data_IF_188159639207
#
_entry.id   IF_188159639207
#
_cell.length_a   1.000
_cell.length_b   1.000
_cell.length_c   1.000
_cell.angle_alpha   90.00
_cell.angle_beta   90.00
_cell.angle_gamma   90.00
#
_symmetry.space_group_name_H-M   'P 1'
#
loop_
_entity.id
_entity.type
_entity.pdbx_description
1 polymer ?
#
# COMPACT_ATOMS: atom_id res chain seq x y z
N UNK A 1 70.25 69.23 -25.92
CA UNK A 1 70.53 69.75 -24.48
C UNK A 1 69.14 70.12 -23.25
N UNK A 2 68.91 69.60 -22.50
CA UNK A 2 68.26 70.31 -21.32
C UNK A 2 66.68 69.45 -21.18
N UNK A 3 66.42 68.50 -19.97
CA UNK A 3 65.98 67.68 -19.36
C UNK A 3 64.79 68.88 -18.82
N UNK A 4 63.55 68.70 -18.82
CA UNK A 4 62.43 68.92 -17.49
C UNK A 4 62.15 67.71 -17.30
N UNK A 5 61.85 67.15 -16.15
CA UNK A 5 61.16 66.32 -15.14
C UNK A 5 60.02 66.85 -14.59
N UNK A 6 58.69 66.26 -14.98
CA UNK A 6 57.27 66.53 -14.45
C UNK A 6 57.16 65.32 -13.20
N UNK A 7 57.04 65.28 -11.79
CA UNK A 7 56.65 65.04 -11.03
C UNK A 7 55.17 65.18 -11.28
N UNK A 8 54.40 63.86 -11.19
CA UNK A 8 52.96 63.91 -10.87
C UNK A 8 52.27 62.52 -10.23
N UNK A 9 51.63 63.44 -9.06
CA UNK A 9 51.53 62.55 -7.96
C UNK A 9 50.01 61.73 -7.95
N UNK A 10 49.95 60.47 -7.98
CA UNK A 10 48.82 59.95 -8.54
C UNK A 10 48.13 59.39 -7.02
N UNK A 11 46.94 60.00 -7.01
CA UNK A 11 46.52 59.79 -5.37
C UNK A 11 46.08 57.80 -5.69
N UNK A 12 46.12 57.27 -4.51
CA UNK A 12 45.44 55.81 -4.50
C UNK A 12 44.12 55.86 -4.01
N UNK A 13 42.85 56.05 -4.82
CA UNK A 13 41.53 55.62 -4.07
C UNK A 13 41.18 54.41 -3.88
N UNK A 14 41.68 53.40 -2.86
CA UNK A 14 41.32 52.76 -2.25
C UNK A 14 39.79 52.29 -2.14
N UNK A 15 38.50 51.97 -3.53
CA UNK A 15 37.50 51.51 -3.39
C UNK A 15 36.99 49.97 -2.82
N UNK A 16 36.58 50.08 -1.65
CA UNK A 16 36.46 48.79 -0.68
C UNK A 16 34.82 48.45 -1.34
N UNK A 17 34.80 47.25 -2.21
CA UNK A 17 33.71 46.47 -2.83
C UNK A 17 33.68 45.55 -1.26
N UNK A 18 32.63 45.66 -0.92
CA UNK A 18 32.05 44.81 -0.08
C UNK A 18 30.94 43.67 -1.10
N UNK A 19 31.70 42.52 -0.97
CA UNK A 19 31.23 41.45 -1.80
C UNK A 19 30.51 40.84 -1.39
N UNK A 20 29.08 41.54 -1.99
CA UNK A 20 27.92 40.73 -0.97
C UNK A 20 27.89 39.42 -1.43
N UNK A 21 28.45 38.46 -0.84
CA UNK A 21 28.24 36.87 -1.09
C UNK A 21 26.56 36.38 -1.22
N UNK A 22 26.02 36.41 -2.27
CA UNK A 22 24.69 35.89 -2.35
C UNK A 22 24.93 34.30 -1.93
N UNK A 23 24.64 34.09 -0.97
CA UNK A 23 24.51 32.31 -1.05
C UNK A 23 23.48 32.00 -1.96
N UNK A 24 23.59 31.71 -2.85
CA UNK A 24 22.41 30.70 -3.57
C UNK A 24 22.34 29.79 -3.01
N UNK A 25 21.40 29.19 -2.58
CA UNK A 25 20.78 28.04 -2.66
C UNK A 25 20.34 27.44 -3.63
N UNK A 26 21.76 26.71 -3.73
CA UNK A 26 21.39 25.66 -4.75
C UNK A 26 19.80 25.20 -4.23
N UNK A 27 18.82 25.19 -5.22
CA UNK A 27 17.36 24.26 -5.05
C UNK A 27 18.53 22.69 -5.17
N UNK A 28 18.33 22.00 -4.62
CA UNK A 28 18.23 20.71 -4.50
C UNK A 28 17.44 20.01 -5.54
N UNK A 29 18.04 19.86 -6.33
CA UNK A 29 17.03 18.53 -7.12
C UNK A 29 16.04 17.81 -6.07
N UNK A 30 14.64 17.50 -6.49
CA UNK A 30 13.74 16.69 -5.37
C UNK A 30 14.59 15.55 -6.16
N UNK A 31 14.64 14.46 -4.93
CA UNK A 31 15.02 13.41 -5.31
C UNK A 31 13.97 12.17 -5.55
N UNK A 32 14.36 11.83 -7.27
CA UNK A 32 12.80 11.42 -7.82
C UNK A 32 13.11 9.72 -7.44
N UNK A 33 11.50 9.42 -7.53
CA UNK A 33 11.63 7.88 -6.70
C UNK A 33 10.29 7.70 -7.60
N UNK A 34 10.61 6.22 -8.16
CA UNK A 34 8.97 5.66 -8.64
C UNK A 34 8.64 4.01 -7.95
N UNK A 35 7.52 4.87 -7.29
CA UNK A 35 6.83 3.84 -5.98
C UNK A 35 5.33 3.09 -7.04
N UNK A 36 5.41 2.27 -7.03
CA UNK A 36 4.48 1.35 -7.20
C UNK A 36 3.38 1.00 -6.67
N UNK A 37 1.82 0.98 -7.04
CA UNK A 37 0.45 0.39 -6.40
C UNK A 37 -0.20 -0.74 -7.23
N UNK A 38 -0.63 -1.57 -6.02
CA UNK A 38 -0.95 -2.61 -6.78
C UNK A 38 -3.28 -2.10 -6.70
N UNK A 39 -3.22 -1.56 -7.39
CA UNK A 39 -4.37 -0.50 -7.78
C UNK A 39 -4.49 0.58 -7.11
N UNK A 40 -4.92 1.70 -8.43
CA UNK A 40 -4.98 3.00 -7.47
C UNK A 40 -6.42 3.55 -6.72
N UNK A 41 -7.25 2.54 -7.56
CA UNK A 41 -8.69 2.57 -7.47
C UNK A 41 -9.62 1.90 -6.19
N UNK A 42 -8.44 1.16 -5.34
CA UNK A 42 -8.48 0.81 -4.26
C UNK A 42 -8.90 1.42 -2.94
N UNK A 43 -9.26 1.52 -2.17
CA UNK A 43 -9.48 1.85 -0.97
C UNK A 43 -8.14 1.68 0.14
N UNK A 44 -8.19 0.69 0.26
CA UNK A 44 -6.16 0.02 0.92
C UNK A 44 -5.12 0.82 0.15
N UNK A 45 -5.81 1.14 -0.65
CA UNK A 45 -3.80 2.29 -1.60
C UNK A 45 -3.99 3.46 -1.19
N UNK A 46 -5.26 3.90 -0.46
CA UNK A 46 -5.44 5.32 -0.69
C UNK A 46 -4.28 6.10 -0.27
N UNK A 47 -3.59 6.34 1.36
CA UNK A 47 -2.65 6.59 1.25
C UNK A 47 -1.70 6.73 0.53
N UNK A 48 -1.40 6.52 -0.63
CA UNK A 48 -0.33 6.22 -1.67
C UNK A 48 -0.52 8.24 -2.47
N UNK A 49 -1.94 7.38 -3.19
CA UNK A 49 -2.43 9.22 -3.98
C UNK A 49 -2.77 9.78 -3.14
N UNK A 50 -3.18 9.61 -1.74
CA UNK A 50 -3.71 11.14 -0.57
C UNK A 50 -2.43 11.64 -0.65
N UNK A 51 -1.29 11.66 -0.29
CA UNK A 51 0.00 11.94 0.40
C UNK A 51 0.13 12.96 -1.56
N UNK A 52 0.06 12.21 -2.53
CA UNK A 52 0.46 13.21 -4.02
C UNK A 52 -0.44 14.56 -3.80
N UNK A 53 -1.69 14.16 -3.77
CA UNK A 53 -2.78 15.07 -3.63
C UNK A 53 -2.46 16.51 -2.68
N UNK A 54 -2.24 15.89 -1.55
CA UNK A 54 -2.16 16.88 -0.17
C UNK A 54 -0.55 17.22 -0.48
N UNK A 55 -0.01 17.44 -1.41
CA UNK A 55 1.47 17.64 -1.62
C UNK A 55 2.42 17.39 -0.69
N UNK A 56 2.31 16.11 0.13
CA UNK A 56 2.97 15.77 1.32
C UNK A 56 4.35 15.15 0.63
N UNK A 57 4.55 15.11 -0.18
CA UNK A 57 5.80 14.39 -1.22
C UNK A 57 6.64 15.16 -1.61
N UNK A 58 5.94 16.82 -1.82
CA UNK A 58 6.59 17.73 -2.44
C UNK A 58 7.27 18.56 -1.37
N UNK A 59 7.08 18.64 0.14
CA UNK A 59 6.94 19.25 1.14
C UNK A 59 8.19 18.46 1.86
N UNK A 60 8.53 17.26 1.69
CA UNK A 60 9.75 16.38 1.65
C UNK A 60 10.82 16.88 1.00
N UNK A 61 10.45 17.25 -0.30
CA UNK A 61 11.85 17.21 -1.07
C UNK A 61 11.82 16.28 -2.29
N UNK A 62 10.55 15.20 -2.27
CA UNK A 62 10.66 14.26 -3.21
C UNK A 62 9.75 14.15 -4.60
N UNK A 63 10.49 13.72 -5.61
CA UNK A 63 9.52 13.59 -7.01
C UNK A 63 8.98 12.47 -6.97
N UNK A 64 7.99 12.41 -6.25
CA UNK A 64 7.07 10.71 -6.41
C UNK A 64 6.77 10.79 -7.32
N UNK A 65 6.91 9.51 -8.39
CA UNK A 65 6.62 9.13 -9.31
C UNK A 65 5.75 7.75 -8.73
N UNK A 66 3.78 7.74 -9.40
CA UNK A 66 3.01 6.66 -8.57
C UNK A 66 2.81 5.76 -9.95
N UNK A 67 3.15 4.66 -9.95
CA UNK A 67 3.15 3.90 -10.84
C UNK A 67 1.63 2.75 -10.65
N UNK A 68 0.69 2.32 -11.42
CA UNK A 68 0.13 1.26 -11.32
C UNK A 68 0.16 0.01 -11.95
N UNK A 69 -0.28 -0.99 -11.08
CA UNK A 69 -0.29 -2.35 -11.39
C UNK A 69 -1.96 -3.25 -10.85
N UNK A 70 -2.16 -4.31 -11.41
CA UNK A 70 -4.06 -4.56 -10.95
C UNK A 70 -3.76 -5.45 -10.03
N UNK A 71 -2.99 -6.36 -9.44
CA UNK A 71 -2.45 -6.46 -8.48
C UNK A 71 -1.43 -6.45 -7.17
N UNK A 72 -1.33 -6.85 -6.09
CA UNK A 72 -0.33 -6.57 -5.31
C UNK A 72 1.24 -7.55 -5.74
N UNK A 73 1.18 -8.59 -6.30
CA UNK A 73 1.76 -9.71 -6.73
C UNK A 73 2.69 -9.30 -7.99
N UNK A 74 2.00 -8.37 -9.16
CA UNK A 74 2.59 -8.02 -9.86
C UNK A 74 3.43 -6.97 -9.61
N UNK A 75 2.51 -6.01 -8.75
CA UNK A 75 3.72 -4.69 -8.43
C UNK A 75 4.96 -5.03 -7.55
N UNK A 76 5.00 -6.42 -6.82
CA UNK A 76 6.17 -7.10 -6.10
C UNK A 76 7.37 -7.31 -6.91
N UNK A 77 6.50 -8.14 -8.55
CA UNK A 77 7.70 -8.24 -9.48
C UNK A 77 8.02 -7.18 -10.05
N UNK A 78 7.54 -5.84 -10.27
CA UNK A 78 8.10 -5.30 -10.67
C UNK A 78 9.39 -4.35 -9.76
N UNK A 79 9.43 -4.91 -8.55
CA UNK A 79 10.35 -4.28 -7.84
C UNK A 79 11.33 -5.14 -7.50
N UNK A 80 10.71 -6.10 -7.55
CA UNK A 80 12.35 -7.80 -7.52
C UNK A 80 13.33 -7.68 -9.14
N UNK A 81 12.22 -7.19 -10.28
CA UNK A 81 13.39 -6.50 -11.26
C UNK A 81 14.03 -5.49 -11.25
N UNK A 82 13.70 -4.49 -10.35
CA UNK A 82 14.64 -3.24 -10.36
C UNK A 82 13.82 -2.11 -10.62
N UNK A 83 12.62 -2.58 -11.20
CA UNK A 83 12.12 -1.39 -12.17
C UNK A 83 11.38 -0.16 -11.22
N UNK A 84 11.09 -0.63 -10.14
CA UNK A 84 10.76 0.85 -9.03
C UNK A 84 11.54 0.37 -8.06
N UNK A 85 11.58 1.74 -6.86
CA UNK A 85 12.25 1.31 -6.04
C UNK A 85 11.60 0.70 -4.41
N UNK A 86 9.72 1.34 -4.38
CA UNK A 86 9.06 0.70 -3.58
C UNK A 86 7.86 0.24 -4.08
N UNK A 87 6.77 -0.79 -2.99
CA UNK A 87 5.66 -1.08 -3.08
C UNK A 87 4.54 -0.79 -2.35
N UNK A 88 3.75 -0.07 -2.51
CA UNK A 88 2.37 -0.14 -1.92
C UNK A 88 1.26 -0.95 -1.75
N UNK A 89 1.80 -1.96 -1.31
CA UNK A 89 1.33 -3.38 -1.24
C UNK A 89 0.90 -4.02 0.32
N UNK A 90 0.96 -5.03 0.03
CA UNK A 90 0.40 -5.71 1.45
C UNK A 90 1.71 -6.33 2.24
N UNK A 91 1.58 -6.36 3.57
CA UNK A 91 2.95 -6.38 4.18
C UNK A 91 3.19 -8.38 4.16
N UNK A 92 2.15 -9.28 4.08
CA UNK A 92 2.29 -10.65 3.91
C UNK A 92 3.03 -10.91 2.97
N UNK A 93 3.63 -10.32 1.74
CA UNK A 93 4.23 -10.31 0.86
C UNK A 93 6.36 -10.26 1.24
N UNK A 94 5.91 -9.36 2.50
CA UNK A 94 7.31 -9.55 2.98
C UNK A 94 8.01 -11.30 3.68
N UNK A 95 6.82 -11.52 4.43
CA UNK A 95 7.15 -12.61 4.68
C UNK A 95 7.07 -13.97 4.16
N UNK A 96 6.34 -13.90 2.93
CA UNK A 96 6.04 -15.28 1.72
C UNK A 96 7.86 -15.25 0.59
N UNK A 97 7.95 -13.81 0.74
CA UNK A 97 9.54 -13.54 -0.10
C UNK A 97 10.83 -13.55 1.07
N UNK A 98 10.96 -13.82 1.97
CA UNK A 98 11.87 -14.05 3.24
C UNK A 98 11.93 -15.42 2.59
N UNK A 99 10.56 -16.42 2.67
CA UNK A 99 10.53 -17.35 2.75
C UNK A 99 11.19 -18.27 1.14
N UNK A 100 11.18 -17.06 0.78
CA UNK A 100 11.83 -17.82 -0.78
C UNK A 100 13.41 -16.80 -0.96
N UNK A 101 13.52 -16.49 0.27
CA UNK A 101 15.66 -16.19 0.37
C UNK A 101 15.23 -14.65 -0.12
N UNK A 102 14.38 -13.69 -0.10
CA UNK A 102 14.23 -12.43 -0.64
C UNK A 102 13.94 -11.48 0.26
N UNK A 103 14.62 -10.63 0.54
CA UNK A 103 14.39 -9.64 2.05
C UNK A 103 14.33 -8.41 1.36
N UNK A 104 12.62 -8.09 2.14
CA UNK A 104 11.98 -6.61 1.67
C UNK A 104 11.33 -6.58 3.03
N UNK A 105 11.30 -5.13 3.28
CA UNK A 105 10.81 -4.87 4.81
C UNK A 105 9.78 -3.59 4.60
N UNK A 106 8.70 -3.61 5.15
CA UNK A 106 7.93 -2.75 5.56
C UNK A 106 8.35 -1.32 6.07
N UNK A 107 8.50 -0.40 6.17
CA UNK A 107 8.94 0.82 6.49
C UNK A 107 7.89 1.68 6.74
N UNK A 108 6.50 1.63 6.57
CA UNK A 108 5.75 2.50 7.33
C UNK A 108 3.79 1.40 7.28
N UNK A 109 3.29 0.98 7.96
CA UNK A 109 2.56 0.39 7.52
C UNK A 109 0.92 1.10 7.53
N UNK A 110 0.20 1.03 6.74
CA UNK A 110 -1.21 1.90 6.59
C UNK A 110 -1.74 1.17 7.07
N UNK A 111 -2.46 -0.39 7.13
CA UNK A 111 -3.70 -0.72 7.48
C UNK A 111 -3.15 -1.82 9.03
N UNK A 112 -4.59 -1.92 9.82
CA UNK A 112 -4.07 -2.94 11.07
C UNK A 112 -4.93 -4.05 10.71
N UNK A 113 -5.95 -4.08 9.48
CA UNK A 113 -6.76 -5.31 9.07
C UNK A 113 -6.69 -5.28 7.69
N UNK A 114 -7.03 -6.29 6.88
CA UNK A 114 -7.46 -6.48 5.43
C UNK A 114 -7.88 -5.24 4.86
N UNK A 115 -9.19 -5.16 4.95
CA UNK A 115 -9.90 -4.33 4.34
C UNK A 115 -10.73 -5.18 2.93
N UNK A 116 -10.51 -6.00 3.19
CA UNK A 116 -10.89 -7.83 2.33
C UNK A 116 -12.35 -7.89 2.40
N UNK A 117 -13.10 -8.94 1.71
CA UNK A 117 -14.34 -9.29 1.86
C UNK A 117 -13.93 -10.47 0.93
N UNK A 118 -14.49 -11.46 1.30
CA UNK A 118 -14.65 -12.39 0.58
C UNK A 118 -16.31 -12.64 0.71
N UNK A 119 -16.48 -12.02 -1.06
CA UNK A 119 -18.06 -12.39 -1.30
C UNK A 119 -18.99 -13.28 -1.66
N UNK A 120 -20.20 -13.54 -2.05
CA UNK A 120 -20.88 -14.62 -2.46
C UNK A 120 -21.49 -13.98 -3.30
N UNK A 121 -21.71 -15.00 -4.40
CA UNK A 121 -22.36 -14.87 -5.62
C UNK A 121 -23.89 -14.59 -5.05
N UNK A 122 -24.83 -13.97 -5.53
CA UNK A 122 -26.59 -14.05 -4.94
C UNK A 122 -26.89 -15.18 -5.90
N UNK A 123 -26.46 -15.92 -6.91
CA UNK A 123 -26.90 -17.14 -7.77
C UNK A 123 -26.41 -18.12 -7.26
N UNK A 124 -25.78 -18.72 -6.08
CA UNK A 124 -25.29 -19.55 -5.46
C UNK A 124 -25.34 -19.12 -4.07
N UNK A 125 -26.86 -19.15 -3.38
CA UNK A 125 -26.93 -18.98 -2.15
C UNK A 125 -26.80 -20.68 -1.75
N UNK A 126 -26.28 -21.79 -2.20
CA UNK A 126 -25.74 -22.70 -1.01
C UNK A 126 -23.96 -22.67 -0.58
N UNK A 127 -23.55 -21.57 -1.06
CA UNK A 127 -22.16 -21.14 -0.33
C UNK A 127 -22.65 -20.49 0.79
N UNK A 128 -22.40 -20.74 1.83
CA UNK A 128 -22.76 -19.97 2.99
C UNK A 128 -21.59 -19.96 3.84
N UNK A 129 -20.21 -20.16 3.97
CA UNK A 129 -19.24 -20.16 4.52
C UNK A 129 -18.02 -20.84 3.84
N UNK A 130 -16.73 -20.69 4.23
CA UNK A 130 -15.67 -21.26 3.89
C UNK A 130 -15.29 -22.63 3.52
N UNK A 131 -16.42 -23.07 4.55
CA UNK A 131 -16.28 -24.76 4.35
C UNK A 131 -17.39 -25.23 2.69
N UNK A 132 -17.87 -24.50 2.50
CA UNK A 132 -18.59 -24.77 1.35
C UNK A 132 -17.80 -24.98 -0.35
N UNK A 133 -16.65 -24.08 0.18
CA UNK A 133 -15.51 -23.44 -1.38
C UNK A 133 -15.23 -24.71 -2.13
N UNK A 134 -15.22 -26.14 -2.18
CA UNK A 134 -14.64 -27.00 -2.76
C UNK A 134 -15.58 -27.42 -4.19
N UNK A 135 -15.17 -27.19 -5.37
CA UNK A 135 -15.84 -27.35 -6.72
C UNK A 135 -16.02 -25.97 -6.94
N UNK A 136 -15.67 -24.96 -6.21
CA UNK A 136 -16.29 -23.58 -6.61
C UNK A 136 -15.16 -22.95 -7.35
N UNK A 137 -15.73 -21.81 -8.33
CA UNK A 137 -14.31 -20.97 -8.86
C UNK A 137 -14.23 -19.89 -8.06
N UNK A 138 -13.23 -19.22 -7.44
CA UNK A 138 -13.75 -18.32 -6.45
C UNK A 138 -12.76 -17.20 -6.91
N UNK A 139 -12.89 -15.41 -7.27
CA UNK A 139 -12.14 -14.50 -7.63
C UNK A 139 -11.18 -14.28 -6.88
N UNK A 140 -9.84 -13.51 -7.54
CA UNK A 140 -8.90 -12.78 -6.50
C UNK A 140 -8.66 -11.98 -7.54
N UNK A 141 -8.00 -10.98 -6.85
CA UNK A 141 -7.13 -10.19 -7.97
C UNK A 141 -5.81 -10.64 -8.43
N UNK A 142 -5.28 -11.60 -8.01
CA UNK A 142 -4.14 -11.71 -8.80
C UNK A 142 -3.87 -13.43 -7.60
N UNK A 143 -3.27 -14.18 -8.51
CA UNK A 143 -2.80 -15.32 -8.01
C UNK A 143 -1.24 -15.16 -7.11
N UNK A 144 -1.39 -15.38 -5.44
CA UNK A 144 -0.38 -15.04 -5.35
C UNK A 144 -0.26 -13.25 -4.28
N UNK A 145 -1.31 -12.89 -5.03
CA UNK A 145 -1.56 -11.72 -4.04
C UNK A 145 -2.23 -11.75 -2.81
N UNK A 146 -2.09 -11.13 -1.76
CA UNK A 146 -3.37 -11.10 -0.78
C UNK A 146 -4.69 -12.06 -0.56
N UNK A 147 -5.34 -11.14 -1.62
CA UNK A 147 -6.82 -11.60 -2.16
C UNK A 147 -6.72 -13.29 -2.19
N UNK A 148 -5.76 -14.17 -2.78
CA UNK A 148 -5.63 -14.99 -3.06
C UNK A 148 -5.26 -16.06 -1.51
N UNK A 149 -4.41 -15.55 -1.16
CA UNK A 149 -3.70 -15.97 0.61
C UNK A 149 -4.85 -15.98 1.48
N UNK A 150 -5.78 -15.11 1.14
CA UNK A 150 -6.60 -15.23 2.61
C UNK A 150 -7.85 -16.01 2.02
N UNK A 151 -8.08 -16.23 0.89
CA UNK A 151 -9.01 -17.04 0.53
C UNK A 151 -8.54 -18.68 0.20
N UNK A 152 -7.18 -18.97 0.09
CA UNK A 152 -6.95 -20.07 0.48
C UNK A 152 -6.82 -20.48 1.80
N UNK A 153 -6.11 -19.44 2.63
CA UNK A 153 -6.71 -19.79 4.41
C UNK A 153 -7.88 -19.62 4.79
N UNK A 154 -9.10 -19.07 4.51
CA UNK A 154 -9.86 -19.31 5.01
C UNK A 154 -10.38 -20.36 4.56
N UNK A 155 -10.17 -21.04 3.35
CA UNK A 155 -10.93 -22.64 2.65
C UNK A 155 -10.22 -23.62 3.50
N UNK A 156 -8.61 -23.50 4.19
CA UNK A 156 -7.72 -24.31 4.57
C UNK A 156 -8.40 -24.60 6.35
N UNK A 157 -8.54 -23.21 6.97
CA UNK A 157 -8.85 -23.36 8.18
C UNK A 157 -10.62 -24.01 8.20
N UNK A 158 -11.25 -24.10 7.29
CA UNK A 158 -12.52 -24.77 7.47
C UNK A 158 -12.54 -26.18 6.50
N UNK A 159 -11.75 -26.79 6.57
CA UNK A 159 -11.70 -27.92 6.30
C UNK A 159 -11.37 -28.55 4.53
N UNK A 160 -11.49 -27.15 3.87
CA UNK A 160 -11.37 -27.47 2.51
C UNK A 160 -9.86 -27.88 1.90
N UNK A 161 -9.57 -28.55 1.16
CA UNK A 161 -8.49 -29.00 0.87
C UNK A 161 -7.83 -27.93 -0.54
N UNK A 162 -6.46 -27.68 -0.75
CA UNK A 162 -6.30 -26.98 -1.62
C UNK A 162 -6.27 -27.72 -3.00
N UNK A 163 -6.80 -27.33 -3.79
CA UNK A 163 -6.71 -28.09 -5.06
C UNK A 163 -8.08 -28.45 -5.36
N UNK A 164 -9.11 -28.53 -4.33
CA UNK A 164 -10.69 -28.81 -4.72
C UNK A 164 -11.37 -27.91 -5.36
N UNK A 165 -10.82 -26.95 -5.07
CA UNK A 165 -11.74 -25.29 -5.27
C UNK A 165 -10.51 -24.43 -6.57
N UNK A 166 -11.03 -23.47 -7.52
CA UNK A 166 -10.05 -22.69 -7.92
C UNK A 166 -10.07 -21.66 -7.44
N UNK A 167 -8.94 -20.99 -7.80
CA UNK A 167 -8.31 -19.59 -7.50
C UNK A 167 -8.28 -19.26 -9.11
N UNK A 168 -9.35 -18.04 -9.73
CA UNK A 168 -8.80 -17.31 -10.51
C UNK A 168 -9.11 -15.79 -10.58
N UNK A 169 -7.60 -15.42 -11.07
CA UNK A 169 -6.88 -14.32 -11.12
C UNK A 169 -8.32 -13.55 -12.22
N UNK A 170 -8.65 -12.34 -11.19
CA UNK A 170 -10.01 -11.39 -12.14
C UNK A 170 -9.81 -9.71 -11.85
N UNK A 171 -8.50 -9.28 -11.21
CA UNK A 171 -8.27 -8.35 -10.78
C UNK A 171 -9.83 -7.86 -10.02
N UNK A 172 -9.71 -6.26 -9.99
CA UNK A 172 -10.65 -5.83 -9.19
C UNK A 172 -11.51 -4.96 -9.99
N UNK A 173 -12.75 -4.32 -9.39
CA UNK A 173 -13.58 -3.47 -10.53
C UNK A 173 -14.51 -3.95 -11.17
N UNK A 174 -14.01 -3.51 -12.39
CA UNK A 174 -15.22 -3.83 -13.20
C UNK A 174 -14.65 -5.42 -13.59
N UNK A 175 -13.56 -5.81 -13.88
CA UNK A 175 -13.45 -6.95 -14.51
C UNK A 175 -13.75 -8.24 -13.60
N UNK A 176 -13.45 -7.90 -11.93
CA UNK A 176 -14.33 -8.83 -10.74
C UNK A 176 -15.56 -8.74 -10.98
N UNK A 177 -16.59 -7.47 -11.34
CA UNK A 177 -17.59 -7.65 -11.00
C UNK A 177 -18.26 -8.10 -12.62
N UNK A 178 -17.52 -8.19 -13.78
CA UNK A 178 -17.74 -8.78 -14.74
C UNK A 178 -17.56 -10.45 -14.80
N UNK A 179 -16.96 -10.37 -14.16
CA UNK A 179 -17.09 -12.39 -14.02
C UNK A 179 -17.63 -13.23 -12.72
N UNK A 180 -18.06 -12.48 -11.69
CA UNK A 180 -18.88 -12.66 -10.77
C UNK A 180 -20.46 -12.71 -11.49
N UNK A 181 -20.79 -11.73 -12.24
CA UNK A 181 -22.19 -11.32 -13.26
C UNK A 181 -22.38 -12.42 -14.29
N UNK A 182 -21.25 -12.92 -14.87
CA UNK A 182 -20.75 -14.27 -15.85
C UNK A 182 -21.03 -15.18 -15.45
N UNK A 183 -21.16 -15.26 -14.19
CA UNK A 183 -21.02 -16.64 -13.24
C UNK A 183 -19.65 -17.74 -13.32
N UNK A 184 -18.71 -16.60 -13.99
CA UNK A 184 -17.06 -17.30 -13.63
C UNK A 184 -16.22 -17.46 -12.72
N UNK A 185 -17.23 -16.82 -11.86
CA UNK A 185 -16.23 -16.87 -10.36
C UNK A 185 -18.04 -17.31 -9.48
N UNK A 186 -18.20 -17.47 -8.38
CA UNK A 186 -19.32 -18.10 -7.98
C UNK A 186 -19.27 -17.31 -6.21
N UNK A 187 -17.34 -17.34 -5.65
CA UNK A 187 -17.57 -16.45 -4.64
C UNK A 187 -16.13 -15.82 -5.00
N UNK A 188 -15.55 -14.85 -3.96
CA UNK A 188 -14.16 -14.31 -4.06
C UNK A 188 -13.95 -13.06 -3.49
N UNK A 189 -12.85 -13.43 -3.07
CA UNK A 189 -11.88 -11.92 -2.34
C UNK A 189 -11.83 -11.12 -2.93
N UNK A 190 -12.32 -9.44 -2.78
CA UNK A 190 -12.18 -8.27 -3.15
C UNK A 190 -12.08 -7.14 -2.49
N UNK A 191 -11.95 -6.24 -2.73
CA UNK A 191 -11.77 -4.62 -1.65
C UNK A 191 -12.76 -3.59 -2.41
N UNK A 192 -12.90 -2.48 -1.43
CA UNK A 192 -13.49 -1.20 -2.18
C UNK A 192 -13.13 -0.36 -3.12
N UNK A 193 -13.52 0.04 -4.01
CA UNK A 193 -14.55 0.21 -4.17
C UNK A 193 -15.58 -1.11 -4.86
N UNK A 194 -15.03 -2.36 -5.03
CA UNK A 194 -15.55 -3.34 -5.97
C UNK A 194 -17.04 -3.87 -5.28
N UNK A 195 -16.42 -3.91 -3.77
CA UNK A 195 -17.58 -4.58 -2.93
C UNK A 195 -18.85 -3.86 -2.73
N UNK A 196 -18.69 -2.18 -2.33
CA UNK A 196 -20.32 -1.60 -2.55
C UNK A 196 -21.14 -1.83 -3.89
N UNK A 197 -20.73 -1.70 -5.25
CA UNK A 197 -20.73 -2.08 -6.06
C UNK A 197 -21.44 -2.89 -6.35
N UNK A 198 -20.59 -4.16 -6.23
CA UNK A 198 -21.39 -5.97 -6.28
C UNK A 198 -22.32 -5.68 -5.30
N UNK A 199 -22.95 -5.11 -4.35
CA UNK A 199 -23.63 -4.88 -3.20
C UNK A 199 -24.71 -3.89 -3.63
N UNK A 200 -24.85 -3.42 -4.51
CA UNK A 200 -25.64 -1.95 -5.18
C UNK A 200 -26.16 -2.13 -6.23
N UNK A 201 -25.27 -3.34 -6.92
CA UNK A 201 -26.11 -4.56 -8.19
C UNK A 201 -26.60 -5.59 -7.95
N UNK A 202 -26.57 -5.89 -6.31
CA UNK A 202 -27.41 -6.91 -5.76
C UNK A 202 -27.01 -8.46 -6.28
N UNK A 203 -25.59 -8.18 -7.10
CA UNK A 203 -24.74 -9.42 -7.57
C UNK A 203 -23.97 -10.38 -6.57
N UNK A 204 -23.50 -10.01 -5.46
CA UNK A 204 -23.00 -10.42 -4.27
C UNK A 204 -23.74 -9.66 -2.95
N UNK A 205 -23.53 -11.12 -1.84
CA UNK A 205 -23.18 -10.45 -0.63
C UNK A 205 -22.16 -10.58 0.16
N UNK A 206 -21.53 -10.23 0.78
CA UNK A 206 -20.34 -10.26 1.83
C UNK A 206 -20.67 -11.64 2.74
N UNK A 207 -19.41 -12.57 2.46
CA UNK A 207 -19.56 -13.79 3.25
C UNK A 207 -18.89 -13.55 4.40
N UNK A 208 -17.74 -12.90 4.07
CA UNK A 208 -16.94 -13.21 5.54
C UNK A 208 -15.73 -11.39 5.02
N UNK A 209 -16.39 -10.88 6.25
CA UNK A 209 -15.89 -9.52 5.81
C UNK A 209 -15.17 -9.39 7.11
N UNK A 210 -13.91 -8.91 6.25
CA UNK A 210 -12.75 -8.06 6.85
C UNK A 210 -12.31 -6.72 7.15
N UNK A 211 -13.52 -5.84 7.10
CA UNK A 211 -12.79 -4.53 6.61
C UNK A 211 -12.38 -3.80 8.45
N UNK A 212 -13.11 -4.08 9.28
CA UNK A 212 -12.89 -4.09 10.41
C UNK A 212 -11.99 -4.78 11.28
N UNK A 213 -11.20 -4.08 12.68
CA UNK A 213 -9.78 -4.58 13.46
C UNK A 213 -10.57 -5.92 14.19
N UNK A 214 -11.97 -5.98 14.41
CA UNK A 214 -12.64 -6.64 15.68
C UNK A 214 -13.12 -7.49 14.59
N UNK A 215 -13.46 -7.67 13.20
CA UNK A 215 -14.02 -8.67 12.56
C UNK A 215 -12.81 -9.65 11.79
N UNK A 216 -11.46 -8.83 11.28
CA UNK A 216 -10.63 -9.69 11.31
C UNK A 216 -9.75 -10.34 12.68
N UNK A 217 -10.06 -9.85 13.48
CA UNK A 217 -9.67 -11.29 14.99
C UNK A 217 -10.49 -11.90 15.01
N UNK A 218 -11.65 -11.53 14.72
CA UNK A 218 -12.83 -13.17 14.25
C UNK A 218 -12.02 -13.83 13.32
N UNK A 219 -12.10 -13.24 12.42
CA UNK A 219 -11.55 -14.20 11.21
C UNK A 219 -10.62 -15.01 11.62
N UNK A 220 -9.29 -13.92 11.31
CA UNK A 220 -8.03 -15.08 11.85
C UNK A 220 -7.27 -14.82 12.89
N UNK A 221 -7.71 -14.23 14.45
CA UNK A 221 -7.25 -14.98 15.45
C UNK A 221 -6.47 -13.62 16.25
N UNK A 222 -6.28 -12.58 15.23
CA UNK A 222 -5.45 -11.41 15.62
C UNK A 222 -5.90 -10.19 14.79
N UNK A 223 -4.72 -9.41 14.44
CA UNK A 223 -4.80 -8.09 13.88
C UNK A 223 -3.74 -8.74 12.53
N UNK A 224 -4.30 -8.48 11.50
CA UNK A 224 -3.43 -8.59 10.13
C UNK A 224 -3.15 -6.93 9.89
N UNK A 225 -1.71 -7.09 9.65
CA UNK A 225 -1.32 -5.28 9.03
C UNK A 225 -1.66 -6.02 7.38
N UNK A 226 -1.90 -4.47 6.87
CA UNK A 226 -2.04 -4.87 5.36
C UNK A 226 -1.34 -4.55 4.58
N UNK A 227 -1.95 -3.63 3.60
CA UNK A 227 -1.47 -2.44 2.85
C UNK A 227 -0.38 -1.38 3.92
N UNK A 228 0.81 -1.23 3.26
CA UNK A 228 2.05 -0.55 3.65
C UNK A 228 3.08 -0.17 2.38
N UNK A 229 3.53 0.49 2.89
CA UNK A 229 4.93 0.69 1.95
C UNK A 229 6.21 -0.11 2.36
N UNK A 230 6.75 -0.90 1.35
CA UNK A 230 7.60 -1.87 1.68
C UNK A 230 9.24 -1.64 0.59
N UNK A 231 9.97 -1.92 0.78
CA UNK A 231 11.26 -1.78 -0.33
C UNK A 231 12.03 -3.10 -0.08
N UNK A 232 13.12 -3.26 -0.94
CA UNK A 232 14.08 -3.88 -0.91
C UNK A 232 14.94 -3.62 0.62
N UNK A 233 15.60 -4.63 1.49
CA UNK A 233 16.69 -4.48 1.76
C UNK A 233 17.97 -3.70 1.80
N UNK A 234 17.91 -3.89 0.27
CA UNK A 234 19.31 -3.43 -0.14
C UNK A 234 19.10 -1.32 -0.80
N UNK A 235 17.56 -1.01 -0.78
CA UNK A 235 17.58 -0.05 -1.41
C UNK A 235 17.13 0.89 0.35
N UNK A 236 16.87 0.26 1.11
CA UNK A 236 16.78 1.02 2.80
C UNK A 236 18.06 1.82 3.08
N UNK A 237 19.04 0.20 2.64
CA UNK A 237 20.41 0.82 3.42
C UNK A 237 21.65 1.77 2.89
N UNK A 238 20.79 2.01 1.48
CA UNK A 238 21.71 3.00 0.58
C UNK A 238 20.87 4.11 0.77
N UNK A 239 19.77 4.32 1.08
CA UNK A 239 18.87 5.52 0.59
C UNK A 239 17.87 6.36 2.31
N UNK A 240 18.50 5.71 3.43
CA UNK A 240 18.18 6.04 4.40
C UNK A 240 17.36 7.35 4.59
N UNK A 241 18.10 8.44 3.90
CA UNK A 241 17.37 9.64 3.75
C UNK A 241 16.14 10.20 2.78
N UNK A 242 16.10 9.05 1.99
CA UNK A 242 14.66 9.45 1.13
C UNK A 242 13.83 8.53 1.80
N UNK A 243 13.97 7.22 2.36
CA UNK A 243 13.16 6.75 2.87
C UNK A 243 12.64 7.35 3.93
N UNK A 244 13.27 7.65 4.71
CA UNK A 244 12.31 8.84 5.82
C UNK A 244 12.15 10.09 5.74
N UNK A 245 12.09 10.64 4.43
CA UNK A 245 11.30 11.96 3.80
C UNK A 245 9.70 11.02 3.48
N UNK A 246 9.93 9.43 2.42
CA UNK A 246 9.19 9.14 2.32
C UNK A 246 7.84 8.59 3.16
N UNK A 247 8.51 8.17 4.43
CA UNK A 247 7.72 7.72 5.55
C UNK A 247 7.10 9.06 6.65
N UNK A 248 7.85 9.75 6.53
CA UNK A 248 7.33 11.43 6.78
C UNK A 248 6.14 11.73 6.15
N UNK A 249 5.97 11.72 5.13
CA UNK A 249 5.10 11.84 4.04
C UNK A 249 4.19 11.12 4.57
N UNK A 250 4.12 9.63 4.57
CA UNK A 250 2.61 8.89 4.88
C UNK A 250 2.27 9.15 5.99
N UNK A 251 3.15 9.23 7.42
CA UNK A 251 2.76 9.31 8.48
C UNK A 251 1.57 10.85 8.27
N UNK A 252 2.40 12.12 8.01
CA UNK A 252 1.60 12.81 8.28
C UNK A 252 0.32 12.78 6.98
N UNK A 253 0.07 11.73 5.98
CA UNK A 253 -1.14 10.95 5.61
C UNK A 253 -2.07 10.38 6.10
N UNK A 254 -1.21 9.73 7.40
CA UNK A 254 -2.32 8.87 8.10
C UNK A 254 -2.74 9.58 9.44
N UNK A 255 -2.24 10.80 9.71
CA UNK A 255 -2.49 11.42 10.32
C UNK A 255 -3.69 12.35 9.94
N UNK A 256 -3.43 12.61 8.62
CA UNK A 256 -4.61 13.49 7.85
C UNK A 256 -5.92 12.63 7.81
N UNK A 257 -5.72 11.15 7.34
CA UNK A 257 -7.01 10.40 7.23
C UNK A 257 -7.42 9.87 8.64
N UNK A 258 -7.28 9.85 10.03
CA UNK A 258 -7.28 10.33 11.53
C UNK A 258 -8.05 11.46 11.69
N UNK A 259 -7.91 12.58 11.08
CA UNK A 259 -8.81 13.77 12.27
C UNK A 259 -9.58 14.54 10.57
N UNK A 260 -9.61 13.70 9.26
CA UNK A 260 -10.88 14.29 8.60
C UNK A 260 -11.90 13.40 8.43
N UNK A 261 -13.35 13.37 7.94
CA UNK A 261 -14.07 12.34 7.84
C UNK A 261 -13.92 12.27 6.50
N UNK A 262 -14.45 10.83 6.16
CA UNK A 262 -14.74 10.51 4.62
C UNK A 262 -14.75 11.42 3.41
N UNK A 263 -16.09 12.27 3.77
CA UNK A 263 -16.22 13.42 2.63
C UNK A 263 -14.93 14.41 2.68
N UNK A 264 -14.30 15.07 3.24
CA UNK A 264 -13.19 15.65 3.35
C UNK A 264 -11.92 14.81 2.52
N UNK A 265 -11.56 13.90 3.12
CA UNK A 265 -10.39 12.93 2.12
C UNK A 265 -10.88 12.58 0.83
N UNK A 266 -12.49 12.32 0.62
CA UNK A 266 -12.89 11.77 -0.40
C UNK A 266 -12.67 13.13 -1.69
N UNK A 267 -12.75 14.08 -1.24
CA UNK A 267 -12.84 15.62 -1.70
C UNK A 267 -11.38 15.78 -2.07
N UNK A 268 -10.43 15.27 -1.69
CA UNK A 268 -8.92 15.24 -1.80
C UNK A 268 -8.94 14.62 -3.26
N UNK A 269 -9.55 13.13 -3.33
CA UNK A 269 -9.06 12.14 -4.51
C UNK A 269 -9.73 12.46 -6.12
N UNK A 270 -8.75 12.08 -6.63
CA UNK A 270 -9.13 12.20 -8.07
C UNK A 270 -10.60 11.80 -8.76
N UNK A 271 -11.62 12.27 -9.48
CA UNK A 271 -12.62 12.25 -9.32
C UNK A 271 -13.38 10.67 -9.72
N UNK A 272 -12.01 10.75 -11.62
CA UNK A 272 -12.02 8.24 -11.39
C UNK A 272 -11.78 7.69 -10.51
N UNK A 273 -11.46 7.89 -9.21
CA UNK A 273 -11.50 7.16 -8.23
C UNK A 273 -12.67 6.42 -7.79
N UNK A 274 -13.70 7.43 -7.69
CA UNK A 274 -15.18 6.97 -7.27
C UNK A 274 -16.01 5.99 -8.57
N UNK A 275 -15.21 5.98 -9.27
CA UNK A 275 -15.55 5.25 -10.33
C UNK A 275 -17.49 5.65 -11.35
N UNK A 276 -17.37 6.64 -10.87
CA UNK A 276 -19.00 7.21 -11.28
C UNK A 276 -20.35 7.30 -9.85
N UNK A 277 -19.71 7.04 -8.83
CA UNK A 277 -20.51 6.71 -7.99
C UNK A 277 -19.53 7.44 -6.49
N UNK A 278 -19.58 8.87 -6.52
CA UNK A 278 -18.70 9.64 -4.87
C UNK A 278 -19.56 9.35 -4.07
N UNK A 279 -21.06 9.48 -3.70
CA UNK A 279 -21.91 8.61 -2.72
C UNK A 279 -21.50 7.37 -2.41
N UNK A 280 -21.22 6.58 -2.79
CA UNK A 280 -20.88 5.06 -2.92
C UNK A 280 -19.28 4.84 -2.15
N UNK A 281 -18.11 5.43 -2.73
CA UNK A 281 -17.04 6.12 -2.47
C UNK A 281 -17.08 6.53 -0.93
N UNK A 282 -17.22 7.63 -1.10
CA UNK A 282 -17.46 8.06 0.65
C UNK A 282 -18.17 7.37 1.59
N UNK A 283 -19.12 6.52 1.43
CA UNK A 283 -19.89 5.78 2.51
C UNK A 283 -18.91 4.83 2.28
N UNK A 284 -18.17 3.94 1.56
CA UNK A 284 -17.45 2.96 1.70
C UNK A 284 -16.01 3.51 2.52
N UNK A 285 -15.58 4.45 2.23
CA UNK A 285 -14.43 4.92 2.61
C UNK A 285 -14.92 4.57 4.41
N UNK A 286 -15.97 5.78 4.95
CA UNK A 286 -16.23 5.88 6.06
C UNK A 286 -16.59 4.46 6.94
N UNK A 287 -17.50 3.31 6.51
CA UNK A 287 -17.30 2.17 6.57
C UNK A 287 -15.65 1.59 7.11
N UNK A 288 -14.69 1.74 6.24
CA UNK A 288 -13.57 1.46 6.70
C UNK A 288 -12.38 2.27 6.73
N UNK A 289 -12.91 3.34 7.29
CA UNK A 289 -12.00 3.86 8.05
C UNK A 289 -10.79 3.51 9.40
N UNK A 290 -11.13 2.41 10.40
CA UNK A 290 -10.96 2.21 11.28
C UNK A 290 -9.45 1.16 10.83
N UNK A 291 -10.08 0.71 9.36
CA UNK A 291 -8.36 -0.23 9.14
C UNK A 291 -7.47 0.87 8.63
N UNK A 292 -7.66 1.55 8.75
CA UNK A 292 -5.89 2.85 8.67
C UNK A 292 -5.50 2.66 10.06
N UNK A 293 -4.34 2.45 10.13
CA UNK A 293 -3.36 2.73 11.20
C UNK A 293 -3.51 4.26 11.66
N UNK A 294 -3.19 4.90 12.80
CA UNK A 294 -3.11 6.23 13.24
C UNK A 294 -1.90 6.70 13.42
N UNK A 295 -1.02 6.08 12.87
CA UNK A 295 0.38 6.69 13.35
C UNK A 295 1.57 5.72 12.17
N UNK A 296 0.94 5.03 11.71
CA UNK A 296 1.85 4.41 10.29
C UNK A 296 2.67 3.51 11.20
N UNK A 297 2.55 2.69 12.33
CA UNK A 297 3.24 1.61 13.61
C UNK A 297 2.63 0.30 13.23
N UNK A 298 3.65 -0.45 13.11
CA UNK A 298 3.07 -1.93 13.04
C UNK A 298 2.50 -2.55 14.30
N UNK A 299 1.19 -3.09 14.15
CA UNK A 299 0.41 -3.43 15.16
C UNK A 299 1.42 -4.82 15.84
N UNK A 300 1.01 -4.78 17.11
CA UNK A 300 2.34 -5.39 17.80
C UNK A 300 2.02 -7.20 17.60
N UNK A 301 1.31 -7.97 17.73
CA UNK A 301 0.72 -8.39 17.08
C UNK A 301 0.62 -9.31 15.44
N UNK A 302 0.51 -8.05 14.98
CA UNK A 302 0.35 -8.62 13.65
C UNK A 302 1.02 -9.41 13.09
N UNK A 303 2.67 -9.03 12.57
CA UNK A 303 3.41 -9.99 12.14
C UNK A 303 3.33 -11.18 12.27
N UNK A 304 3.05 -11.73 14.07
CA UNK A 304 2.93 -13.38 14.11
C UNK A 304 1.37 -13.53 13.75
N UNK A 305 0.28 -12.66 13.43
CA UNK A 305 -0.87 -13.40 12.94
C UNK A 305 -0.92 -13.89 11.34
N UNK A 306 0.16 -12.97 10.29
CA UNK A 306 0.19 -12.70 9.36
C UNK A 306 1.14 -14.34 9.42
N UNK A 307 2.39 -14.29 9.69
CA UNK A 307 2.92 -15.36 9.74
C UNK A 307 1.85 -16.98 9.80
N UNK A 308 1.33 -16.76 10.92
CA UNK A 308 0.45 -18.22 11.60
C UNK A 308 -0.44 -18.50 9.92
N UNK A 309 -1.10 -17.25 9.91
CA UNK A 309 -1.88 -17.56 8.63
C UNK A 309 -1.33 -18.09 7.00
N UNK A 310 -0.12 -17.67 6.94
CA UNK A 310 0.63 -18.16 5.89
C UNK A 310 1.04 -19.57 6.20
N UNK A 311 1.46 -20.04 7.44
CA UNK A 311 1.91 -20.79 7.81
C UNK A 311 0.99 -22.06 7.53
N UNK A 312 -0.38 -22.05 7.41
CA UNK A 312 -1.66 -22.92 7.68
C UNK A 312 -1.38 -23.77 6.19
N UNK A 313 -1.07 -22.86 5.42
CA UNK A 313 -1.72 -23.41 3.83
C UNK A 313 -0.62 -23.25 2.74
N UNK A 314 0.47 -21.69 3.23
CA UNK A 314 1.59 -21.39 2.46
C UNK A 314 2.67 -22.77 2.27
N UNK A 315 2.79 -23.57 1.03
CA UNK A 315 3.76 -24.53 0.83
C UNK A 315 5.98 -24.04 0.92
N UNK A 316 5.55 -22.29 0.52
CA UNK A 316 6.70 -21.90 0.87
C UNK A 316 7.06 -21.36 2.27
N UNK A 317 5.91 -21.04 2.86
CA UNK A 317 6.34 -20.59 4.11
C UNK A 317 6.13 -21.60 5.78
N UNK A 318 5.57 -22.57 5.33
CA UNK A 318 4.92 -24.28 6.11
C UNK A 318 6.45 -24.40 6.41
N UNK A 319 6.77 -25.02 7.72
CA UNK A 319 7.80 -25.60 8.15
C UNK A 319 9.22 -24.52 8.02
N UNK A 320 9.06 -23.36 7.20
CA UNK A 320 10.11 -22.43 7.40
C UNK A 320 10.18 -21.44 8.70
N UNK A 321 11.73 -21.16 9.00
CA UNK A 321 11.87 -20.25 9.93
C UNK A 321 12.23 -18.75 9.42
N UNK A 322 11.02 -17.90 9.77
CA UNK A 322 10.81 -16.93 9.52
C UNK A 322 11.17 -15.64 10.65
N UNK A 323 12.15 -14.88 10.50
CA UNK A 323 12.50 -13.77 11.27
C UNK A 323 11.60 -12.29 10.61
N UNK A 324 10.71 -12.36 11.79
CA UNK A 324 9.90 -11.37 11.64
C UNK A 324 10.64 -10.30 12.13
N UNK A 325 11.52 -9.99 12.35
CA UNK A 325 12.55 -8.69 12.78
C UNK A 325 13.17 -8.12 11.52
N UNK A 326 13.19 -8.84 10.37
CA UNK A 326 13.71 -8.73 9.38
C UNK A 326 12.47 -8.29 8.15
N UNK A 327 11.10 -8.48 8.47
CA UNK A 327 9.88 -8.16 7.71
C UNK A 327 9.71 -6.52 7.40
N UNK A 328 9.96 -5.93 8.70
CA UNK A 328 9.31 -4.62 9.24
C UNK A 328 10.61 -4.01 10.05
N UNK A 329 10.59 -2.36 10.05
CA UNK A 329 10.91 -1.91 11.03
C UNK A 329 9.99 -0.48 11.19
N UNK A 330 10.27 -0.06 12.56
CA UNK A 330 9.88 0.74 12.56
C UNK A 330 10.38 2.49 12.87
N UNK A 331 12.08 1.89 12.71
CA UNK A 331 12.50 3.43 12.85
C UNK A 331 11.97 4.35 12.71
N UNK A 332 11.92 4.20 11.00
CA UNK A 332 11.59 5.79 10.42
C UNK A 332 10.26 6.25 10.80
N UNK A 333 8.97 5.58 11.36
CA UNK A 333 7.98 6.18 11.50
C UNK A 333 8.31 6.64 13.68
N UNK A 334 8.99 5.87 13.92
CA UNK A 334 9.86 6.40 15.22
C UNK A 334 10.17 7.73 15.55
N UNK A 335 11.18 8.22 14.70
CA UNK A 335 12.06 8.94 13.44
C UNK A 335 10.77 10.34 13.34
N UNK A 336 9.53 9.91 12.53
CA UNK A 336 8.89 10.98 11.88
C UNK A 336 8.35 12.30 12.01
N UNK A 337 8.82 13.60 11.98
CA UNK A 337 8.29 14.21 12.09
C UNK A 337 7.04 15.53 11.28
#
# INVERSE_FOLDING_TARGET
MTKFKFLTSVAFAATLMLGAAGFSTAASADDKITIIVGGYEKLIYLPAKLAERLGYYKEQGLDVELINEAAGVDAEDEMLAGNVQGVVGFYDHNIDLQSKGKFTVDVVQFLQAPGEVEMVSTKHPEIKGAADFKGHDLGVTGLGSSTNFLTQYLAVKNGVELGTFTSVAVGAGDTFIAAMEQDKIQAGMTTEPTITRLVKKGLATPLIDMRTVAATRAALGGTYPASSLYMTQEYINGHKETVQKLVNAYVKTMKYIHDHSAEEIAAQMPKDYMVGDPEGYVKALAAGKEMYTPDGLMPEDGPKTVLAVLSTFSKSVKGKTIDLSKTYTTEFVKAAK
#
